data_IF_760807410687
#
_entry.id   IF_760807410687
#
_cell.length_a   1.000
_cell.length_b   1.000
_cell.length_c   1.000
_cell.angle_alpha   90.00
_cell.angle_beta   90.00
_cell.angle_gamma   90.00
#
_symmetry.space_group_name_H-M   'P 1'
#
loop_
_entity.id
_entity.type
_entity.pdbx_description
1 polymer ?
#
# COMPACT_ATOMS: atom_id res chain seq x y z
N UNK A 1 9.65 -11.53 1.84
CA UNK A 1 9.10 -10.13 1.86
C UNK A 1 9.16 -9.75 0.09
N UNK A 2 7.64 -8.95 -0.34
CA UNK A 2 7.92 -8.96 -1.49
C UNK A 2 7.31 -7.31 -1.61
N UNK A 3 7.37 -6.46 -2.54
CA UNK A 3 6.62 -5.12 -2.55
C UNK A 3 5.96 -5.80 -3.89
N UNK A 4 4.23 -5.45 -4.02
CA UNK A 4 3.38 -5.44 -5.10
C UNK A 4 3.06 -3.73 -5.29
N UNK A 5 3.64 -3.99 -6.77
CA UNK A 5 3.32 -2.71 -7.14
C UNK A 5 1.59 -2.78 -7.87
N UNK A 6 0.13 -2.44 -7.19
CA UNK A 6 -0.70 -2.60 -7.46
C UNK A 6 -1.37 -0.86 -8.35
N UNK A 7 -2.20 -1.60 -9.11
CA UNK A 7 -2.80 -0.27 -9.93
C UNK A 7 -4.27 -0.28 -9.22
N UNK A 8 -4.27 1.14 -8.89
CA UNK A 8 -5.46 1.48 -7.37
C UNK A 8 -6.85 1.28 -8.36
N UNK A 9 -6.79 1.25 -9.56
CA UNK A 9 -8.12 1.70 -10.41
C UNK A 9 -8.33 3.37 -10.64
N UNK A 10 -9.44 3.90 -11.33
CA UNK A 10 -9.85 5.16 -11.19
C UNK A 10 -10.56 5.94 -9.93
N UNK A 11 -10.59 4.93 -8.22
CA UNK A 11 -10.64 5.82 -7.16
C UNK A 11 -12.03 4.98 -6.52
N UNK A 12 -12.62 4.72 -7.23
CA UNK A 12 -14.02 3.46 -6.52
C UNK A 12 -13.15 2.27 -6.16
N UNK A 13 -13.71 1.97 -4.89
CA UNK A 13 -12.69 -0.21 -4.49
C UNK A 13 -13.61 -0.75 -4.94
N UNK A 14 -14.73 -0.65 -5.51
CA UNK A 14 -15.28 -1.77 -6.34
C UNK A 14 -14.78 -2.30 -7.28
N UNK A 15 -13.77 -1.20 -8.04
CA UNK A 15 -13.13 -1.03 -9.21
C UNK A 15 -12.05 -1.52 -9.30
N UNK A 16 -11.12 -1.69 -7.85
CA UNK A 16 -9.64 -3.00 -7.64
C UNK A 16 -10.31 -4.26 -8.33
N UNK A 17 -8.87 -5.17 -8.83
CA UNK A 17 -9.14 -6.40 -8.97
C UNK A 17 -9.08 -7.18 -7.84
N UNK A 18 -9.66 -8.16 -7.87
CA UNK A 18 -9.44 -9.22 -6.99
C UNK A 18 -8.09 -9.80 -6.01
N UNK A 19 -7.22 -9.56 -7.31
CA UNK A 19 -5.75 -9.53 -6.48
C UNK A 19 -5.39 -8.40 -5.76
N UNK A 20 -5.58 -7.35 -6.03
CA UNK A 20 -5.30 -6.40 -5.25
C UNK A 20 -5.72 -6.14 -4.60
N UNK A 21 -7.62 -6.27 -4.17
CA UNK A 21 -7.96 -6.47 -2.79
C UNK A 21 -7.16 -7.19 -1.57
N UNK A 22 -6.89 -8.51 -2.64
CA UNK A 22 -6.11 -9.22 -1.32
C UNK A 22 -5.29 -9.61 -0.90
N UNK A 23 -4.31 -8.62 -2.10
CA UNK A 23 -2.92 -7.97 -1.68
C UNK A 23 -3.21 -6.97 -0.24
N UNK A 24 -3.64 -6.17 -0.86
CA UNK A 24 -3.86 -5.00 0.32
C UNK A 24 -4.06 -5.34 1.82
N UNK A 25 -5.09 -6.41 1.11
CA UNK A 25 -6.05 -6.77 2.98
C UNK A 25 -4.64 -7.93 3.65
N UNK A 26 -3.58 -8.59 2.68
CA UNK A 26 -2.85 -9.31 3.62
C UNK A 26 -1.56 -8.62 3.74
N UNK A 27 -1.38 -7.24 3.55
CA UNK A 27 -0.30 -6.83 3.25
C UNK A 27 0.19 -5.74 4.84
N UNK A 28 1.29 -6.19 5.80
CA UNK A 28 1.28 -5.14 7.08
C UNK A 28 1.51 -4.00 6.62
N UNK A 29 2.54 -3.67 5.86
CA UNK A 29 2.69 -2.16 5.01
C UNK A 29 1.51 -1.65 3.80
N UNK A 30 1.13 -0.59 3.97
CA UNK A 30 0.26 -0.18 2.54
C UNK A 30 0.98 0.91 2.38
N UNK A 31 1.61 1.69 1.07
CA UNK A 31 2.45 2.88 0.76
C UNK A 31 1.16 3.33 -0.61
N UNK A 32 0.61 4.42 -0.54
CA UNK A 32 -0.25 5.04 -1.80
C UNK A 32 0.01 6.36 -2.19
N UNK A 33 -0.32 6.28 -2.90
CA UNK A 33 -0.15 7.56 -3.88
C UNK A 33 -0.82 8.71 -3.54
N UNK A 34 -1.34 9.41 -2.06
CA UNK A 34 -2.15 10.46 -1.78
C UNK A 34 -3.33 10.63 -2.48
N UNK A 35 -3.20 11.73 -2.94
CA UNK A 35 -4.71 12.09 -3.24
C UNK A 35 -5.74 11.22 -4.48
N UNK A 36 -4.36 10.73 -5.36
CA UNK A 36 -4.62 10.04 -6.57
C UNK A 36 -5.79 8.72 -6.13
N UNK A 37 -4.85 8.11 -4.52
CA UNK A 37 -5.76 7.08 -4.83
C UNK A 37 -6.56 7.28 -3.20
N UNK A 38 -7.85 7.13 -3.88
CA UNK A 38 -8.61 7.40 -2.49
C UNK A 38 -8.59 6.63 -1.30
N UNK A 39 -8.45 7.22 -0.15
CA UNK A 39 -8.25 5.99 1.04
C UNK A 39 -8.97 4.69 1.77
N UNK A 40 -10.45 4.84 1.17
CA UNK A 40 -11.40 3.82 0.94
C UNK A 40 -10.60 2.98 -0.01
N UNK A 41 -9.65 2.92 -0.85
CA UNK A 41 -9.10 1.74 -1.75
C UNK A 41 -8.22 1.05 -1.15
N UNK A 42 -7.73 1.67 0.07
CA UNK A 42 -6.69 1.34 0.46
C UNK A 42 -7.19 0.38 2.12
N UNK A 43 -8.48 1.25 2.45
CA UNK A 43 -8.98 0.76 3.93
C UNK A 43 -8.86 -0.70 4.39
N UNK A 44 -9.28 -1.62 2.82
CA UNK A 44 -9.00 -2.78 3.09
C UNK A 44 -7.67 -3.97 4.02
N UNK A 45 -6.61 -2.61 3.79
CA UNK A 45 -5.44 -2.97 4.66
C UNK A 45 -5.81 -3.67 6.28
N UNK A 46 -4.85 -4.28 6.50
CA UNK A 46 -5.04 -5.39 8.04
C UNK A 46 -4.98 -4.20 9.19
N UNK A 47 -5.64 -4.82 10.66
CA UNK A 47 -5.75 -3.62 11.38
C UNK A 47 -4.66 -3.84 11.66
N UNK A 48 -3.79 -2.73 12.27
CA UNK A 48 -2.39 -2.73 12.74
C UNK A 48 -1.58 -2.58 11.42
N UNK A 49 -1.95 -2.78 10.53
CA UNK A 49 -1.18 -1.94 9.01
C UNK A 49 -0.78 -0.84 9.43
N UNK A 50 0.88 -0.92 9.04
CA UNK A 50 1.53 0.61 8.66
C UNK A 50 0.61 0.76 7.41
N UNK A 51 -0.14 1.78 7.38
CA UNK A 51 -1.01 2.39 6.00
C UNK A 51 -0.29 4.06 5.69
N UNK A 52 0.64 4.55 4.92
CA UNK A 52 1.76 5.73 4.87
C UNK A 52 0.66 6.38 3.26
N UNK A 53 0.43 7.89 3.32
CA UNK A 53 0.67 8.63 2.59
C UNK A 53 1.99 8.59 2.28
N UNK A 54 1.89 8.46 0.38
CA UNK A 54 3.81 8.31 0.05
C UNK A 54 3.42 10.02 -0.64
N UNK A 55 2.42 11.07 -0.83
CA UNK A 55 2.61 12.21 -1.34
C UNK A 55 3.50 13.32 -1.02
N UNK A 56 3.65 13.11 0.13
CA UNK A 56 4.23 14.06 0.99
C UNK A 56 5.58 13.43 1.30
N UNK A 57 6.39 12.62 0.23
CA UNK A 57 7.97 11.94 0.85
C UNK A 57 8.42 12.00 -0.19
N UNK A 58 9.69 11.92 -0.28
CA UNK A 58 10.98 11.76 -0.95
C UNK A 58 10.81 10.63 -1.61
N UNK A 59 11.72 10.56 -2.76
CA UNK A 59 11.91 8.88 -3.06
C UNK A 59 12.73 7.95 -1.94
N UNK A 60 14.02 8.57 -1.59
CA UNK A 60 14.44 7.94 -0.56
C UNK A 60 13.96 7.64 1.05
N UNK A 61 13.26 8.60 1.56
CA UNK A 61 11.77 8.38 2.55
C UNK A 61 11.18 7.04 1.88
N UNK A 62 10.18 7.32 0.86
CA UNK A 62 9.58 6.39 0.23
C UNK A 62 10.40 4.55 0.16
N UNK A 63 11.51 4.45 -0.37
CA UNK A 63 12.54 3.67 -0.56
C UNK A 63 12.69 3.15 1.05
N UNK A 64 13.23 3.77 2.01
CA UNK A 64 13.76 3.67 3.34
C UNK A 64 12.55 2.92 3.89
N UNK A 65 11.25 3.19 3.58
CA UNK A 65 9.96 2.82 4.22
C UNK A 65 10.19 1.14 4.23
N UNK A 66 9.70 1.04 2.43
CA UNK A 66 10.22 -0.66 1.72
C UNK A 66 11.24 -1.24 2.26
N UNK A 67 12.16 -0.56 2.36
CA UNK A 67 13.15 -0.94 3.39
C UNK A 67 13.53 -1.84 4.88
N UNK A 68 12.40 -0.78 5.36
CA UNK A 68 12.73 -1.11 6.97
C UNK A 68 11.34 -2.37 7.06
N UNK A 69 10.38 -2.38 6.18
CA UNK A 69 10.00 -3.60 6.06
C UNK A 69 10.28 -4.55 5.46
N UNK A 70 11.57 -4.97 4.27
CA UNK A 70 12.25 -5.83 4.01
C UNK A 70 12.86 -6.22 5.11
N UNK A 71 13.34 -5.04 6.45
CA UNK A 71 13.84 -6.08 7.34
C UNK A 71 13.55 -6.51 8.52
N UNK A 72 12.01 -6.33 8.53
CA UNK A 72 10.93 -6.88 9.38
C UNK A 72 10.48 -8.03 8.72
N UNK A 73 10.60 -8.24 7.63
CA UNK A 73 10.02 -9.52 6.83
C UNK A 73 8.69 -9.55 6.41
N UNK A 74 8.33 -8.09 6.27
CA UNK A 74 6.67 -7.28 5.93
C UNK A 74 6.37 -7.24 4.61
N UNK A 75 5.79 -8.01 4.12
CA UNK A 75 4.81 -7.72 2.69
C UNK A 75 4.56 -6.29 2.40
N UNK A 76 4.95 -5.63 1.06
CA UNK A 76 4.30 -3.72 1.04
C UNK A 76 3.25 -4.55 0.12
N UNK A 77 1.84 -3.27 -0.06
CA UNK A 77 1.06 -3.23 -0.82
C UNK A 77 1.46 -1.86 -1.12
#
# INVERSE_FOLDING_TARGET
>A
MKVYFIGAGPGDPELLTLKAQRLIAACPVCLYAGSLVPPEVVAGAPEGARVLDTAPMTLDATHAEILAARDRGEDVA
#
